data_IF_024152213396
#
_entry.id   IF_024152213396
#
_cell.length_a   1.000
_cell.length_b   1.000
_cell.length_c   1.000
_cell.angle_alpha   90.00
_cell.angle_beta   90.00
_cell.angle_gamma   90.00
#
_symmetry.space_group_name_H-M   'P 1'
#
loop_
_entity.id
_entity.type
_entity.pdbx_description
1 polymer ?
#
# COMPACT_ATOMS: atom_id res chain seq x y z
N UNK A 1 5.00 -13.63 38.78
CA UNK A 1 5.01 -14.25 37.06
C UNK A 1 3.90 -14.36 36.74
N UNK A 2 2.67 -13.73 35.60
CA UNK A 2 1.52 -13.85 35.11
C UNK A 2 1.63 -15.11 34.54
N UNK A 3 0.35 -15.97 34.64
CA UNK A 3 0.09 -17.13 33.89
C UNK A 3 -0.18 -16.79 31.92
N UNK A 4 -0.25 -15.67 31.94
CA UNK A 4 -0.19 -14.90 30.51
C UNK A 4 0.59 -14.14 30.20
N UNK A 5 0.86 -14.09 29.01
CA UNK A 5 2.27 -13.30 28.69
C UNK A 5 1.34 -11.81 28.01
N UNK A 6 2.34 -11.14 27.87
CA UNK A 6 1.69 -9.21 27.35
C UNK A 6 1.07 -9.30 25.95
N UNK A 7 1.46 -11.00 24.76
CA UNK A 7 1.55 -10.86 23.71
C UNK A 7 0.02 -11.75 23.87
N UNK A 8 0.18 -12.97 25.01
CA UNK A 8 -0.84 -13.62 24.88
C UNK A 8 -2.43 -12.58 25.08
N UNK A 9 -2.25 -11.24 25.66
CA UNK A 9 -3.31 -10.50 25.89
C UNK A 9 -3.85 -10.20 24.54
N UNK A 10 -3.25 -10.20 23.21
CA UNK A 10 -3.44 -9.44 22.57
C UNK A 10 -4.77 -10.82 21.27
N UNK A 11 -4.18 -12.06 21.32
CA UNK A 11 -5.11 -13.30 21.60
C UNK A 11 -6.38 -13.26 21.76
N UNK A 12 -5.76 -12.96 22.94
CA UNK A 12 -7.45 -13.13 24.10
C UNK A 12 -8.45 -11.63 23.48
N UNK A 13 -8.01 -10.51 23.61
CA UNK A 13 -8.87 -9.22 22.96
C UNK A 13 -9.52 -9.65 21.64
N UNK A 14 -8.56 -10.44 21.05
CA UNK A 14 -8.60 -10.52 19.63
C UNK A 14 -10.15 -11.63 19.12
N UNK A 15 -9.77 -12.40 20.35
CA UNK A 15 -11.19 -13.77 20.83
C UNK A 15 -12.27 -13.08 21.19
N UNK A 16 -12.32 -12.09 22.12
CA UNK A 16 -13.66 -11.39 22.64
C UNK A 16 -13.70 -10.51 21.79
N UNK A 17 -13.27 -9.90 20.05
CA UNK A 17 -13.99 -8.94 19.51
C UNK A 17 -14.61 -9.69 18.30
N UNK A 18 -14.11 -11.16 18.10
CA UNK A 18 -14.71 -11.86 16.95
C UNK A 18 -15.59 -12.79 17.80
N UNK A 19 -15.52 -13.61 18.66
CA UNK A 19 -16.28 -14.85 19.05
C UNK A 19 -16.81 -14.13 20.62
N UNK A 20 -16.75 -13.15 21.23
CA UNK A 20 -17.06 -12.50 22.09
C UNK A 20 -16.79 -13.16 23.87
N UNK A 21 -17.30 -12.37 24.60
CA UNK A 21 -16.80 -12.50 26.44
C UNK A 21 -16.98 -13.88 26.39
N UNK A 22 -17.81 -14.60 25.99
CA UNK A 22 -17.79 -16.30 26.70
C UNK A 22 -16.17 -16.89 26.40
N UNK A 23 -16.38 -16.53 24.78
CA UNK A 23 -14.74 -17.60 24.23
C UNK A 23 -13.63 -17.22 24.55
N UNK A 24 -13.52 -15.60 24.66
CA UNK A 24 -12.46 -15.78 25.46
C UNK A 24 -11.97 -15.76 26.62
N UNK A 25 -13.08 -16.31 27.42
CA UNK A 25 -12.90 -16.84 29.20
C UNK A 25 -12.78 -18.21 29.43
N UNK A 26 -13.35 -18.80 27.99
CA UNK A 26 -13.04 -20.08 27.96
C UNK A 26 -11.60 -20.43 27.37
N UNK A 27 -11.16 -19.65 26.79
CA UNK A 27 -9.60 -19.29 26.20
C UNK A 27 -8.84 -19.80 27.49
N UNK A 28 -8.85 -18.64 28.16
CA UNK A 28 -8.24 -18.08 29.21
C UNK A 28 -8.32 -18.99 30.45
N UNK A 29 -9.29 -20.30 30.41
CA UNK A 29 -9.64 -21.41 31.21
C UNK A 29 -8.80 -22.64 31.24
N UNK A 30 -9.08 -22.74 29.71
CA UNK A 30 -8.64 -23.86 29.05
C UNK A 30 -6.55 -23.83 28.70
N UNK A 31 -6.57 -22.55 28.14
CA UNK A 31 -5.09 -22.61 27.37
C UNK A 31 -4.41 -22.17 28.57
N UNK A 32 -4.33 -21.04 29.61
CA UNK A 32 -3.89 -20.91 30.46
C UNK A 32 -3.68 -20.94 31.91
N UNK A 33 -5.15 -21.81 32.01
CA UNK A 33 -5.44 -22.66 33.48
C UNK A 33 -6.21 -20.99 34.19
N UNK A 34 -6.41 -19.84 34.15
CA UNK A 34 -6.82 -18.89 34.89
C UNK A 34 -8.46 -18.91 35.10
N UNK A 35 -9.03 -19.43 36.65
CA UNK A 35 -10.13 -19.79 37.04
C UNK A 35 -11.20 -18.38 37.03
N UNK A 36 -10.29 -17.05 37.07
CA UNK A 36 -10.65 -15.55 37.46
C UNK A 36 -10.51 -15.32 36.43
N UNK A 37 -11.24 -14.67 35.02
CA UNK A 37 -10.95 -13.35 33.89
C UNK A 37 -10.69 -12.50 34.59
N UNK A 38 -11.47 -11.67 35.85
CA UNK A 38 -11.40 -10.40 36.30
C UNK A 38 -10.12 -9.45 35.87
N UNK A 39 -8.90 -9.92 36.88
CA UNK A 39 -7.98 -9.80 36.65
C UNK A 39 -7.08 -8.95 35.25
N UNK A 40 -7.18 -9.91 34.16
CA UNK A 40 -6.95 -10.31 32.90
C UNK A 40 -7.43 -9.06 32.87
N UNK A 41 -9.01 -9.02 32.50
CA UNK A 41 -9.83 -8.04 32.25
C UNK A 41 -9.39 -6.89 32.82
N UNK A 42 -8.82 -6.24 33.78
CA UNK A 42 -8.62 -5.58 34.97
C UNK A 42 -7.29 -4.96 34.61
N UNK A 43 -6.76 -5.74 34.01
CA UNK A 43 -5.34 -5.86 33.12
C UNK A 43 -5.07 -5.15 31.88
N UNK A 44 -5.90 -5.68 31.16
CA UNK A 44 -6.06 -5.29 29.90
C UNK A 44 -6.83 -3.65 29.33
N UNK A 45 -7.59 -3.44 30.68
CA UNK A 45 -8.40 -1.90 30.98
C UNK A 45 -7.20 -0.72 31.56
N UNK A 46 -6.19 -2.16 31.80
CA UNK A 46 -4.99 -0.92 32.29
C UNK A 46 -3.76 -0.45 31.55
N UNK A 47 -3.95 -1.50 30.23
CA UNK A 47 -2.86 -1.27 29.78
C UNK A 47 -2.87 -0.63 27.99
N UNK A 48 -1.92 0.60 27.63
CA UNK A 48 -2.33 1.21 27.02
C UNK A 48 -2.44 1.02 25.62
N UNK A 49 -2.53 -0.02 24.92
CA UNK A 49 -2.09 -0.68 24.06
C UNK A 49 -4.12 -1.43 23.93
N UNK A 50 -4.92 -0.84 24.74
CA UNK A 50 -6.25 -1.61 24.28
C UNK A 50 -7.14 -0.51 25.50
N UNK A 51 -8.00 0.27 24.28
CA UNK A 51 -9.21 0.84 24.46
C UNK A 51 -10.23 -0.08 24.49
N UNK A 52 -11.57 0.20 25.67
CA UNK A 52 -12.33 -0.54 25.60
C UNK A 52 -13.45 0.54 24.73
N UNK A 53 -13.98 0.08 23.92
CA UNK A 53 -15.78 0.51 23.38
C UNK A 53 -16.88 -0.09 24.27
N UNK A 54 -17.57 0.90 24.71
CA UNK A 54 -18.72 0.35 25.42
C UNK A 54 -19.77 0.14 24.36
N UNK A 55 -19.84 0.78 23.40
CA UNK A 55 -21.11 0.70 22.86
C UNK A 55 -20.93 -0.04 21.94
N UNK A 56 -20.05 -0.83 21.51
CA UNK A 56 -19.57 -2.09 20.61
C UNK A 56 -19.29 -3.45 21.14
N UNK A 57 -19.08 -2.99 22.93
CA UNK A 57 -18.85 -3.86 23.47
C UNK A 57 -17.34 -4.75 23.48
N UNK A 58 -16.30 -3.87 22.58
CA UNK A 58 -15.11 -4.29 21.73
C UNK A 58 -13.88 -3.83 22.78
N UNK A 59 -12.32 -4.32 22.36
CA UNK A 59 -11.45 -3.28 22.44
C UNK A 59 -10.74 -3.04 21.22
N UNK A 60 -10.56 -1.87 21.24
CA UNK A 60 -9.60 -1.18 19.71
C UNK A 60 -8.19 -1.47 20.52
N UNK A 61 -7.39 -1.66 19.55
CA UNK A 61 -5.92 -2.34 19.77
C UNK A 61 -4.80 -1.31 19.02
N UNK A 62 -4.58 -0.35 19.99
CA UNK A 62 -3.87 1.07 19.61
C UNK A 62 -2.37 0.67 18.85
N UNK A 63 -1.85 -0.53 18.35
CA UNK A 63 -0.86 -1.15 18.05
C UNK A 63 -0.52 -1.46 16.95
N UNK A 64 -1.65 -1.81 16.36
CA UNK A 64 -1.50 -2.65 15.28
C UNK A 64 -1.56 -1.67 13.57
N UNK A 65 -1.58 -0.64 13.86
CA UNK A 65 -1.73 0.08 13.10
C UNK A 65 -0.48 0.96 12.05
N UNK A 66 0.62 -0.16 12.00
CA UNK A 66 1.83 0.24 10.87
C UNK A 66 1.40 -0.36 9.63
N UNK A 67 0.97 -1.45 9.61
CA UNK A 67 0.62 -2.00 8.89
C UNK A 67 -0.78 -1.98 7.86
N UNK A 68 -2.22 -1.74 8.87
CA UNK A 68 -3.36 -1.08 8.49
C UNK A 68 -3.38 0.25 8.12
N UNK A 69 -2.21 1.09 8.26
CA UNK A 69 -1.46 2.12 7.24
C UNK A 69 -0.96 2.33 6.48
N UNK A 70 -0.31 1.01 5.89
CA UNK A 70 0.35 0.85 4.56
C UNK A 70 -0.91 0.98 3.13
N UNK A 71 -2.00 0.12 3.62
CA UNK A 71 -2.96 0.48 2.57
C UNK A 71 -4.30 1.20 2.97
N UNK A 72 -4.76 1.83 1.97
CA UNK A 72 -5.99 2.72 1.92
C UNK A 72 -7.21 1.83 1.90
N UNK A 73 -8.10 2.16 2.84
CA UNK A 73 -9.66 1.55 2.92
C UNK A 73 -10.52 1.20 1.78
N UNK A 74 -11.35 0.36 1.39
CA UNK A 74 -12.06 0.77 0.55
C UNK A 74 -12.78 1.61 0.15
N UNK A 75 -13.26 2.36 1.78
CA UNK A 75 -14.06 3.25 2.04
C UNK A 75 -13.60 4.63 1.55
N UNK A 76 -12.45 4.46 1.93
CA UNK A 76 -11.27 5.68 1.15
C UNK A 76 -10.87 6.17 -0.30
N UNK A 77 -10.86 4.73 -1.18
CA UNK A 77 -10.78 4.36 -2.50
C UNK A 77 -12.14 4.82 -3.15
N UNK A 78 -13.14 4.88 -2.12
CA UNK A 78 -14.67 5.20 -3.15
C UNK A 78 -15.32 6.44 -2.97
N UNK A 79 -14.35 7.18 -1.57
CA UNK A 79 -14.54 8.37 -1.71
C UNK A 79 -14.82 8.99 -2.44
N UNK A 80 -15.55 10.43 -3.21
CA UNK A 80 -15.29 11.47 -3.67
C UNK A 80 -14.35 11.80 -3.65
N UNK A 81 -12.91 11.76 -4.42
CA UNK A 81 -11.70 12.34 -4.50
C UNK A 81 -11.69 14.26 -4.25
N UNK A 82 -12.45 14.58 -2.95
CA UNK A 82 -12.16 16.02 -3.22
C UNK A 82 -10.81 16.00 -2.84
N UNK A 83 -9.94 17.04 -3.67
CA UNK A 83 -8.74 17.38 -3.83
C UNK A 83 -8.68 18.02 -2.22
N UNK A 84 -7.90 17.52 -1.30
CA UNK A 84 -7.21 17.80 -0.30
C UNK A 84 -6.20 18.36 -0.73
N UNK A 85 -5.43 19.16 -1.00
CA UNK A 85 -3.87 20.30 -0.79
C UNK A 85 -3.72 19.73 0.54
N UNK A 86 -2.82 18.54 0.70
CA UNK A 86 -2.28 18.51 1.59
C UNK A 86 -0.91 19.39 1.89
N UNK A 87 -1.72 20.41 2.70
CA UNK A 87 -0.82 21.38 3.57
C UNK A 87 0.50 20.89 4.24
N UNK A 88 1.37 20.28 3.51
CA UNK A 88 2.73 20.00 3.69
C UNK A 88 3.18 21.05 3.47
N UNK A 89 3.77 21.71 5.01
CA UNK A 89 4.48 22.81 5.05
C UNK A 89 5.66 23.08 3.71
N UNK A 90 5.19 23.89 3.43
CA UNK A 90 6.61 25.16 3.12
C UNK A 90 7.65 24.52 2.35
N UNK A 91 7.63 23.78 0.95
CA UNK A 91 8.47 23.99 -0.04
C UNK A 91 7.81 24.17 -1.63
N UNK A 92 7.66 25.47 -1.96
CA UNK A 92 7.54 26.14 -3.40
C UNK A 92 7.11 24.94 -4.08
N UNK A 93 5.64 24.99 -4.36
CA UNK A 93 5.17 25.13 -5.51
C UNK A 93 4.96 25.97 -6.64
N UNK A 94 6.95 25.19 -7.55
CA UNK A 94 6.83 25.83 -8.60
C UNK A 94 6.17 24.80 -8.96
N UNK A 95 5.16 25.28 -10.08
CA UNK A 95 4.08 24.63 -11.01
C UNK A 95 5.30 23.97 -11.98
N UNK A 96 5.54 23.20 -11.21
CA UNK A 96 6.42 21.71 -12.78
C UNK A 96 5.87 20.82 -13.63
N UNK A 97 4.03 20.97 -13.50
CA UNK A 97 3.23 20.32 -14.43
C UNK A 97 3.78 20.57 -15.86
N UNK A 98 3.86 21.88 -15.99
CA UNK A 98 4.61 21.96 -17.84
C UNK A 98 6.10 21.16 -17.67
N UNK A 99 7.04 21.55 -16.74
CA UNK A 99 8.60 20.53 -17.11
C UNK A 99 8.68 19.29 -16.88
N UNK A 100 7.42 18.86 -15.96
CA UNK A 100 7.21 17.17 -15.79
C UNK A 100 6.67 16.66 -16.94
N UNK A 101 5.96 17.47 -17.86
CA UNK A 101 5.39 16.96 -19.33
C UNK A 101 6.71 16.71 -20.48
N UNK A 102 7.40 18.13 -20.31
CA UNK A 102 8.12 18.39 -20.95
C UNK A 102 9.32 17.17 -20.69
N UNK A 103 9.05 16.84 -19.93
CA UNK A 103 10.44 15.58 -19.44
C UNK A 103 9.53 13.91 -19.75
N UNK A 104 8.23 13.98 -19.55
CA UNK A 104 7.83 12.99 -20.19
C UNK A 104 7.77 12.71 -21.53
N UNK A 105 7.30 13.88 -22.34
CA UNK A 105 7.60 14.04 -23.82
C UNK A 105 9.12 13.48 -24.51
N UNK A 106 10.09 13.80 -23.66
CA UNK A 106 11.62 13.39 -23.76
C UNK A 106 11.51 11.93 -23.85
N UNK A 107 11.60 11.43 -22.89
CA UNK A 107 11.12 9.82 -21.98
C UNK A 107 10.70 9.08 -23.47
N UNK A 108 9.19 9.30 -23.69
CA UNK A 108 8.53 9.08 -24.44
C UNK A 108 8.98 8.95 -26.40
N UNK A 109 9.80 9.74 -26.35
CA UNK A 109 10.02 10.07 -27.77
C UNK A 109 11.55 9.56 -27.79
N UNK A 110 12.46 9.53 -26.25
CA UNK A 110 13.72 8.80 -26.34
C UNK A 110 13.55 7.25 -26.73
N UNK A 111 12.29 6.60 -26.13
CA UNK A 111 11.78 5.42 -25.68
C UNK A 111 11.59 4.63 -27.38
N UNK A 112 11.48 5.48 -28.22
CA UNK A 112 10.39 5.45 -29.17
C UNK A 112 11.79 5.36 -30.45
N UNK A 113 12.75 6.68 -30.50
CA UNK A 113 13.75 6.43 -31.23
C UNK A 113 14.68 4.88 -30.97
N UNK A 114 14.82 4.67 -29.55
CA UNK A 114 15.67 3.86 -29.32
C UNK A 114 15.02 2.38 -29.85
N UNK A 115 13.92 2.12 -30.12
CA UNK A 115 13.37 1.09 -30.40
C UNK A 115 13.27 1.45 -32.18
N UNK A 116 12.71 2.49 -32.24
CA UNK A 116 13.47 2.66 -34.20
C UNK A 116 15.35 2.43 -34.12
N UNK A 117 16.24 2.80 -33.30
CA UNK A 117 17.33 2.78 -33.75
C UNK A 117 18.06 1.03 -34.20
N UNK A 118 16.91 -0.08 -33.53
CA UNK A 118 16.91 -1.21 -34.08
C UNK A 118 16.89 -1.50 -35.26
N UNK A 119 16.63 -0.72 -36.05
CA UNK A 119 16.27 -1.31 -37.80
C UNK A 119 16.66 0.07 -38.64
N UNK A 120 16.95 1.11 -38.04
CA UNK A 120 17.24 2.35 -39.03
C UNK A 120 18.30 3.51 -38.39
N UNK A 121 19.62 2.56 -39.48
CA UNK A 121 20.51 3.24 -39.28
C UNK A 121 20.77 4.98 -39.75
N UNK A 122 21.48 5.84 -39.22
CA UNK A 122 21.84 6.74 -39.95
C UNK A 122 23.03 6.95 -40.12
N UNK A 123 23.37 7.47 -41.68
CA UNK A 123 24.96 7.96 -42.12
C UNK A 123 24.89 9.40 -42.19
N UNK A 124 25.15 10.49 -41.34
CA UNK A 124 24.91 11.48 -41.40
C UNK A 124 25.99 11.98 -42.10
N UNK A 125 27.25 11.55 -42.90
CA UNK A 125 28.18 12.03 -43.64
C UNK A 125 27.47 11.45 -45.20
N UNK A 126 27.42 10.42 -45.57
CA UNK A 126 27.01 10.35 -46.91
C UNK A 126 24.84 10.79 -47.21
N UNK A 127 24.99 10.95 -45.71
CA UNK A 127 23.56 11.75 -45.93
C UNK A 127 22.60 10.12 -46.10
N UNK A 128 22.98 8.97 -46.05
CA UNK A 128 21.88 7.77 -46.10
C UNK A 128 21.55 7.04 -45.15
N UNK A 129 20.11 6.73 -45.04
CA UNK A 129 19.41 6.12 -44.29
C UNK A 129 19.19 5.11 -44.53
N UNK A 130 20.09 3.45 -43.82
CA UNK A 130 19.74 2.21 -44.12
C UNK A 130 18.98 1.71 -43.35
N UNK A 131 17.62 0.97 -44.01
CA UNK A 131 16.25 0.32 -43.36
C UNK A 131 16.59 -0.76 -42.97
N UNK A 132 16.36 -1.73 -42.59
CA UNK A 132 16.27 -3.05 -42.11
C UNK A 132 14.88 -3.98 -42.04
N UNK A 133 14.57 -3.81 -43.59
CA UNK A 133 13.10 -4.28 -43.53
C UNK A 133 13.12 -5.57 -43.29
N UNK A 134 13.99 -6.62 -43.55
CA UNK A 134 13.75 -8.07 -42.85
C UNK A 134 14.05 -8.00 -41.62
N UNK A 135 14.35 -7.39 -40.83
CA UNK A 135 14.23 -7.22 -39.25
C UNK A 135 12.59 -6.44 -39.10
N UNK A 136 12.00 -5.74 -39.23
CA UNK A 136 10.70 -4.64 -39.67
C UNK A 136 10.11 -5.84 -39.68
N UNK A 137 9.95 -6.76 -40.62
CA UNK A 137 8.75 -7.77 -41.43
C UNK A 137 8.53 -8.66 -40.36
N UNK A 138 9.61 -9.29 -39.78
CA UNK A 138 9.45 -10.32 -38.92
C UNK A 138 8.77 -9.87 -37.65
N UNK A 139 9.38 -8.47 -37.21
CA UNK A 139 8.41 -8.05 -35.86
C UNK A 139 7.32 -7.56 -36.32
N UNK A 140 6.44 -7.92 -37.13
CA UNK A 140 5.60 -7.43 -38.04
C UNK A 140 4.74 -6.11 -38.44
N UNK A 141 6.15 -5.64 -38.89
CA UNK A 141 5.85 -4.06 -39.38
C UNK A 141 5.47 -4.16 -40.99
N UNK A 142 4.38 -3.68 -41.25
CA UNK A 142 4.31 -3.16 -42.91
C UNK A 142 5.08 -1.97 -43.28
N UNK A 143 6.38 -2.44 -44.32
CA UNK A 143 6.91 -0.96 -44.61
C UNK A 143 6.16 -0.61 -46.25
N UNK A 144 5.75 0.58 -46.28
CA UNK A 144 5.11 1.01 -47.44
C UNK A 144 6.35 2.34 -47.74
N UNK A 145 6.57 1.65 -48.97
CA UNK A 145 7.03 3.07 -49.96
C UNK A 145 6.29 3.73 -51.23
N UNK A 146 6.47 5.43 -50.84
CA UNK A 146 5.50 6.19 -51.48
C UNK A 146 6.48 6.33 -52.76
#
# INVERSE_FOLDING_TARGET
MSKVSNEALIGVVQVYNDEGRTAAYDLLRSQYGVKNPYFIRKRIDKDPRFEYDPDRDCYLVNGLTEADHLFMSIEELCSPVVPQRVQTSEKHLIDNRPADMEKLIQELLGDRLLELSRYITLDSLSKTMIIDQTSLKSAGYRVVTH
#
